data_IF_125544175660
#
_entry.id   IF_125544175660
#
_cell.length_a   1.000
_cell.length_b   1.000
_cell.length_c   1.000
_cell.angle_alpha   90.00
_cell.angle_beta   90.00
_cell.angle_gamma   90.00
#
_symmetry.space_group_name_H-M   'P 1'
#
loop_
_entity.id
_entity.type
_entity.pdbx_description
1 polymer ?
#
# COMPACT_ATOMS: atom_id res chain seq x y z
N UNK A 1 -2.49 20.96 12.96
CA UNK A 1 -2.79 20.25 12.18
C UNK A 1 -3.96 19.69 11.21
N UNK A 2 -3.67 20.75 10.54
CA UNK A 2 -5.77 20.26 9.62
C UNK A 2 -5.69 19.25 8.75
N UNK A 3 -6.79 18.32 9.28
CA UNK A 3 -6.53 17.16 8.26
C UNK A 3 -7.50 17.42 7.29
N UNK A 4 -7.00 17.88 5.83
CA UNK A 4 -7.82 17.56 4.98
C UNK A 4 -8.78 16.25 4.46
N UNK A 5 -10.21 16.30 4.89
CA UNK A 5 -10.94 15.22 4.50
C UNK A 5 -11.18 15.21 3.03
N UNK A 6 -10.26 14.85 2.05
CA UNK A 6 -10.45 14.43 0.66
C UNK A 6 -11.02 13.21 0.97
N UNK A 7 -12.44 13.65 1.27
CA UNK A 7 -12.89 12.11 0.82
C UNK A 7 -13.02 10.88 -0.26
N UNK A 8 -12.21 9.87 0.21
CA UNK A 8 -11.70 9.51 -1.08
C UNK A 8 -13.02 8.84 -2.07
N UNK A 9 -13.01 8.61 -3.17
CA UNK A 9 -13.83 8.27 -4.20
C UNK A 9 -13.73 6.74 -4.02
N UNK A 10 -13.37 6.51 -3.36
CA UNK A 10 -13.39 4.58 -3.23
C UNK A 10 -14.06 4.94 -2.22
N UNK A 11 -14.69 3.37 -2.22
CA UNK A 11 -15.41 3.17 -1.08
C UNK A 11 -15.29 1.44 -0.48
N UNK A 12 -15.02 1.56 0.68
CA UNK A 12 -14.54 -0.13 0.91
C UNK A 12 -16.19 -0.75 1.69
N UNK A 13 -16.09 -1.89 1.08
CA UNK A 13 -17.51 -2.44 1.27
C UNK A 13 -17.08 -3.79 2.36
N UNK A 14 -15.62 -3.96 2.32
CA UNK A 14 -15.41 -5.41 3.55
C UNK A 14 -13.70 -5.28 2.88
N UNK A 15 -13.11 -6.26 3.87
CA UNK A 15 -11.62 -6.79 3.52
C UNK A 15 -11.62 -8.13 4.23
N UNK A 16 -10.95 -9.02 3.44
CA UNK A 16 -10.34 -10.07 3.85
C UNK A 16 -8.80 -10.65 3.82
N UNK A 17 -8.28 -10.78 4.65
CA UNK A 17 -7.00 -11.77 4.68
C UNK A 17 -7.09 -12.89 3.42
N UNK A 18 -6.46 -12.56 2.15
CA UNK A 18 -6.79 -13.83 1.40
C UNK A 18 -4.85 -14.84 1.76
N UNK A 19 -3.98 -14.66 1.85
CA UNK A 19 -2.57 -14.98 2.15
C UNK A 19 -1.68 -14.26 3.28
N UNK A 20 -1.02 -15.04 3.70
CA UNK A 20 -0.19 -14.79 4.97
C UNK A 20 0.91 -15.54 5.29
N UNK A 21 1.74 -15.28 5.44
CA UNK A 21 3.13 -15.89 5.78
C UNK A 21 4.03 -15.15 6.41
N UNK A 22 5.85 -15.47 7.21
CA UNK A 22 6.09 -14.80 7.92
C UNK A 22 6.76 -13.50 6.87
N UNK A 23 6.28 -13.22 5.94
CA UNK A 23 7.12 -11.96 5.16
C UNK A 23 6.39 -11.21 4.82
N UNK A 24 4.58 -11.26 4.69
CA UNK A 24 3.95 -10.10 3.98
C UNK A 24 2.30 -11.19 4.29
N UNK A 25 1.61 -10.34 4.25
CA UNK A 25 0.46 -10.61 4.44
C UNK A 25 -0.67 -10.20 3.33
N UNK A 26 -1.45 -10.39 2.20
CA UNK A 26 -1.92 -9.77 0.90
C UNK A 26 -3.65 -10.05 1.61
N UNK A 27 -3.73 -8.32 1.76
CA UNK A 27 -5.74 -8.26 1.64
C UNK A 27 -6.29 -8.00 0.53
N UNK A 28 -7.34 -8.48 0.55
CA UNK A 28 -8.22 -8.12 -0.46
C UNK A 28 -9.42 -7.17 0.38
N UNK A 29 -9.60 -6.38 -0.42
CA UNK A 29 -10.78 -5.62 -0.04
C UNK A 29 -11.54 -4.80 -1.43
N UNK A 30 -13.13 -5.61 -0.92
CA UNK A 30 -13.96 -5.07 -1.91
C UNK A 30 -14.42 -3.88 -1.74
N UNK A 31 -14.64 -3.23 -2.87
CA UNK A 31 -14.83 -1.55 -3.11
C UNK A 31 -15.86 -1.21 -4.23
N UNK A 32 -16.36 -0.13 -3.52
CA UNK A 32 -16.87 0.96 -4.85
C UNK A 32 -16.21 1.72 -5.43
N UNK A 33 -15.72 1.47 -7.12
CA UNK A 33 -14.76 2.21 -7.45
C UNK A 33 -15.33 3.49 -7.87
N UNK A 34 -14.57 4.92 -8.12
CA UNK A 34 -14.97 5.75 -8.47
C UNK A 34 -15.97 6.06 -9.01
N UNK A 35 -16.28 5.14 -10.15
CA UNK A 35 -17.05 5.45 -11.41
C UNK A 35 -18.60 4.74 -10.61
N UNK A 36 -18.86 3.79 -9.35
CA UNK A 36 -19.61 3.45 -9.37
C UNK A 36 -19.71 1.87 -9.04
N UNK A 37 -19.31 1.50 -10.08
CA UNK A 37 -18.62 -0.07 -10.06
C UNK A 37 -18.51 -0.60 -8.70
N UNK A 38 -18.53 -1.80 -8.83
CA UNK A 38 -18.02 -3.01 -7.60
C UNK A 38 -16.76 -3.27 -8.18
N UNK A 39 -15.85 -3.49 -7.07
CA UNK A 39 -14.38 -3.67 -7.50
C UNK A 39 -13.38 -4.56 -6.19
N UNK A 40 -12.39 -5.05 -7.11
CA UNK A 40 -11.29 -5.85 -5.62
C UNK A 40 -10.13 -5.19 -5.65
N UNK A 41 -9.32 -4.71 -4.63
CA UNK A 41 -8.27 -3.58 -4.54
C UNK A 41 -7.58 -4.59 -3.53
N UNK A 42 -6.50 -5.42 -4.07
CA UNK A 42 -5.53 -6.31 -3.30
C UNK A 42 -4.15 -5.24 -2.23
N UNK A 43 -4.18 -4.98 -1.59
CA UNK A 43 -3.05 -5.21 -0.80
C UNK A 43 -2.08 -6.06 -0.15
N UNK A 44 -1.03 -5.95 -0.31
CA UNK A 44 0.64 -6.40 0.11
C UNK A 44 1.08 -5.80 1.24
N UNK A 45 1.60 -5.81 2.25
CA UNK A 45 1.95 -5.84 3.31
C UNK A 45 3.18 -6.41 3.69
N UNK A 46 4.27 -5.92 3.32
CA UNK A 46 5.39 -6.63 4.22
C UNK A 46 5.57 -6.35 5.59
N UNK A 47 6.19 -7.35 6.45
CA UNK A 47 5.88 -7.61 8.01
C UNK A 47 6.87 -6.74 8.51
N UNK A 48 8.30 -6.84 7.86
CA UNK A 48 9.24 -6.14 7.63
C UNK A 48 9.32 -5.10 7.53
N UNK A 49 10.30 -4.31 8.25
CA UNK A 49 11.15 -2.77 7.96
C UNK A 49 11.81 -2.90 6.50
N UNK A 50 11.59 -2.12 5.34
CA UNK A 50 12.16 -1.92 4.33
C UNK A 50 13.36 -0.99 4.98
N UNK A 51 14.67 -1.45 5.24
CA UNK A 51 16.18 -0.10 4.89
C UNK A 51 16.86 -0.22 3.70
N UNK A 52 16.88 1.10 3.14
CA UNK A 52 17.40 1.60 2.16
C UNK A 52 18.92 2.67 2.46
N UNK A 53 19.89 2.06 2.01
CA UNK A 53 20.96 2.72 2.33
C UNK A 53 21.29 3.56 0.83
N UNK A 54 21.62 4.84 0.94
CA UNK A 54 22.18 5.72 -0.25
C UNK A 54 24.04 6.31 -0.28
N UNK A 55 24.70 5.42 -0.90
CA UNK A 55 26.25 5.59 -0.77
C UNK A 55 26.13 7.07 -1.52
N UNK A 56 26.75 8.26 -1.10
CA UNK A 56 27.46 9.31 -1.51
C UNK A 56 28.67 10.02 -1.64
N UNK A 57 29.27 10.17 -2.41
CA UNK A 57 30.74 10.79 -2.49
C UNK A 57 30.57 11.49 -3.23
N UNK A 58 30.99 12.89 -2.57
CA UNK A 58 30.93 14.51 -3.67
C UNK A 58 29.45 14.24 -4.30
N UNK A 59 29.79 14.23 -6.05
CA UNK A 59 28.93 14.06 -6.75
C UNK A 59 28.63 12.55 -7.40
N UNK A 60 28.60 11.71 -6.90
CA UNK A 60 28.91 10.37 -7.02
C UNK A 60 27.51 9.39 -5.94
N UNK A 61 26.67 8.98 -6.36
CA UNK A 61 25.94 8.00 -6.08
C UNK A 61 26.33 6.72 -6.47
N UNK A 62 26.40 5.89 -5.26
CA UNK A 62 26.69 4.07 -5.43
C UNK A 62 25.65 3.63 -5.81
N UNK A 63 25.34 2.60 -6.71
CA UNK A 63 24.54 1.51 -7.13
C UNK A 63 24.83 0.03 -7.03
N UNK A 64 24.01 -1.16 -6.62
CA UNK A 64 24.16 -2.46 -6.54
C UNK A 64 23.24 -3.06 -7.16
#
# INVERSE_FOLDING_TARGET
MRRDETRSPWRTLGSRNVYENPWISVREDSVIRPDGEPGIYGVVHYKNTAVGVLPVEQDHVYLV
#
